data_IF_332676773965
#
_entry.id   IF_332676773965
#
_cell.length_a   1.000
_cell.length_b   1.000
_cell.length_c   1.000
_cell.angle_alpha   90.00
_cell.angle_beta   90.00
_cell.angle_gamma   90.00
#
_symmetry.space_group_name_H-M   'P 1'
#
loop_
_entity.id
_entity.type
_entity.pdbx_description
1 polymer ?
#
# COMPACT_ATOMS: atom_id res chain seq x y z
N UNK A 1 12.92 -5.47 4.14
CA UNK A 1 13.04 -3.83 4.34
C UNK A 1 11.48 -3.01 4.31
N UNK A 2 11.05 -2.63 5.33
CA UNK A 2 9.76 -2.30 5.14
C UNK A 2 9.67 -1.04 3.70
N UNK A 3 10.65 -0.65 3.56
CA UNK A 3 11.10 0.45 1.98
C UNK A 3 10.69 -0.77 0.64
N UNK A 4 10.49 -1.83 0.88
CA UNK A 4 10.47 -2.70 -0.23
C UNK A 4 8.79 -3.35 -0.34
N UNK A 5 7.67 -2.64 0.15
CA UNK A 5 6.63 -3.24 0.56
C UNK A 5 5.96 -1.64 0.21
N UNK A 6 4.38 -2.10 -1.33
CA UNK A 6 4.15 -1.13 -1.20
C UNK A 6 2.38 -1.42 -0.63
N UNK A 7 1.64 -0.46 -0.24
CA UNK A 7 0.69 -0.27 0.20
C UNK A 7 -0.17 0.45 -1.10
N UNK A 8 -1.67 -0.96 -1.37
CA UNK A 8 -2.54 -0.38 -2.13
C UNK A 8 -3.90 0.30 -0.74
N UNK A 9 -4.83 1.19 -1.82
CA UNK A 9 -6.16 1.53 -1.10
C UNK A 9 -7.02 1.05 -2.06
N UNK A 10 -7.98 0.01 -2.24
CA UNK A 10 -9.22 0.12 -3.42
C UNK A 10 -8.44 0.17 -4.44
N UNK A 11 -6.81 -1.01 -5.04
CA UNK A 11 -6.37 -0.80 -5.72
C UNK A 11 -5.77 0.68 -6.26
N UNK A 12 -5.49 1.18 -5.43
CA UNK A 12 -4.42 2.56 -5.59
C UNK A 12 -3.65 2.47 -4.63
N UNK A 13 -2.60 2.85 -5.31
CA UNK A 13 -0.98 2.70 -4.71
C UNK A 13 -0.83 4.40 -3.71
N UNK A 14 -0.81 4.04 -2.10
CA UNK A 14 -0.45 4.82 -1.30
C UNK A 14 0.84 5.38 -0.90
N UNK A 15 1.16 6.32 -1.25
CA UNK A 15 2.70 6.59 -0.90
C UNK A 15 2.95 6.96 0.28
N UNK A 16 4.31 6.86 0.60
CA UNK A 16 4.57 6.62 1.96
C UNK A 16 4.22 8.51 2.82
N UNK A 17 4.68 9.20 2.58
CA UNK A 17 4.33 10.49 2.94
C UNK A 17 2.25 10.07 3.27
N UNK A 18 1.67 10.00 2.64
CA UNK A 18 0.34 9.87 2.68
C UNK A 18 -0.49 8.84 3.77
N UNK A 19 0.31 8.10 3.84
CA UNK A 19 0.13 6.74 4.79
C UNK A 19 -0.34 6.66 5.97
N UNK A 20 -0.14 8.08 6.80
CA UNK A 20 -0.47 8.44 8.39
C UNK A 20 -1.82 9.47 7.71
N UNK A 21 -2.10 9.50 6.32
CA UNK A 21 -3.30 10.48 6.50
C UNK A 21 -4.47 9.97 5.41
N UNK A 22 -4.46 8.57 4.98
CA UNK A 22 -4.89 8.08 4.40
C UNK A 22 -6.35 7.57 5.13
N UNK A 23 -7.06 7.92 5.41
CA UNK A 23 -8.43 6.80 5.99
C UNK A 23 -8.70 5.89 5.53
N UNK A 24 -9.09 4.59 6.52
CA UNK A 24 -9.81 3.47 6.31
C UNK A 24 -11.35 3.29 6.59
N UNK A 25 -11.95 2.89 5.96
CA UNK A 25 -13.44 2.34 6.36
C UNK A 25 -13.72 1.27 6.34
N UNK A 26 -15.21 0.80 6.91
CA UNK A 26 -15.48 -0.51 6.70
C UNK A 26 -15.94 -0.72 5.23
N UNK A 27 -15.17 -2.13 4.59
CA UNK A 27 -15.34 -2.69 3.46
C UNK A 27 -14.29 -2.12 2.34
N UNK A 28 -13.30 -1.21 2.82
CA UNK A 28 -12.21 -0.82 2.06
C UNK A 28 -11.36 -2.36 1.68
N UNK A 29 -10.39 -2.18 0.82
CA UNK A 29 -9.49 -3.00 0.83
C UNK A 29 -7.97 -2.95 1.19
N UNK A 30 -7.38 -2.98 1.47
CA UNK A 30 -5.84 -2.54 1.56
C UNK A 30 -5.04 -3.91 1.23
N UNK A 31 -3.91 -3.91 0.30
CA UNK A 31 -3.25 -4.80 -0.10
C UNK A 31 -1.69 -4.55 0.19
N UNK A 32 -0.90 -5.32 0.60
CA UNK A 32 0.31 -5.05 0.91
C UNK A 32 0.67 -6.04 -0.11
N UNK A 33 1.94 -5.31 -1.11
CA UNK A 33 2.53 -5.74 -2.38
C UNK A 33 4.11 -5.69 -2.23
N UNK A 34 4.82 -6.94 -2.29
CA UNK A 34 5.99 -7.20 -2.06
C UNK A 34 6.69 -7.42 -3.60
N UNK A 35 7.68 -6.67 -4.51
CA UNK A 35 7.80 -6.71 -5.81
C UNK A 35 9.13 -7.92 -5.14
N UNK A 36 9.13 -9.07 -5.34
CA UNK A 36 10.07 -9.85 -5.74
C UNK A 36 10.49 -9.79 -7.32
N UNK A 37 11.27 -8.94 -7.67
CA UNK A 37 11.94 -9.26 -8.77
C UNK A 37 12.09 -10.19 -9.74
N UNK A 38 11.35 -10.20 -10.65
CA UNK A 38 11.49 -11.06 -11.96
C UNK A 38 12.48 -9.77 -12.65
N UNK A 39 13.20 -10.28 -13.36
CA UNK A 39 14.13 -9.41 -13.84
C UNK A 39 13.91 -8.86 -15.40
#
# INVERSE_FOLDING_TARGET
DPRTVVVEHNRRIVRRPALGETPVAAGDAIELVHFVGGG
#
